data_IF_749953723082
#
_entry.id   IF_749953723082
#
_cell.length_a   1.000
_cell.length_b   1.000
_cell.length_c   1.000
_cell.angle_alpha   90.00
_cell.angle_beta   90.00
_cell.angle_gamma   90.00
#
_symmetry.space_group_name_H-M   'P 1'
#
loop_
_entity.id
_entity.type
_entity.pdbx_description
1 polymer ?
#
# COMPACT_ATOMS: atom_id res chain seq x y z
N UNK A 1 -12.89 -1.07 -32.49
CA UNK A 1 -11.42 -1.50 -32.21
C UNK A 1 -11.67 -2.15 -33.15
N UNK A 2 -11.73 -2.36 -34.62
CA UNK A 2 -11.47 -3.26 -36.02
C UNK A 2 -10.05 -3.10 -36.22
N UNK A 3 -9.59 -4.54 -36.63
CA UNK A 3 -8.60 -4.23 -37.34
C UNK A 3 -7.36 -4.80 -36.60
N UNK A 4 -6.87 -4.08 -35.69
CA UNK A 4 -5.63 -4.51 -35.11
C UNK A 4 -5.90 -5.53 -33.69
N UNK A 5 -4.54 -6.57 -34.05
CA UNK A 5 -4.25 -8.17 -32.88
C UNK A 5 -3.60 -7.84 -31.97
N UNK A 6 -3.54 -7.02 -31.02
CA UNK A 6 -2.68 -7.07 -29.63
C UNK A 6 -2.02 -8.54 -29.43
N UNK A 7 -0.65 -8.70 -29.19
CA UNK A 7 -0.68 -9.64 -28.28
C UNK A 7 -0.47 -9.29 -26.87
N UNK A 8 -0.90 -9.84 -26.16
CA UNK A 8 -0.43 -9.75 -24.56
C UNK A 8 0.42 -10.98 -23.63
N UNK A 9 1.78 -10.78 -23.75
CA UNK A 9 2.34 -11.47 -23.10
C UNK A 9 3.09 -11.37 -21.90
N UNK A 10 4.14 -12.55 -21.39
CA UNK A 10 5.26 -11.77 -20.30
C UNK A 10 6.48 -10.93 -21.31
N UNK A 11 7.57 -10.32 -20.64
CA UNK A 11 8.32 -10.15 -21.39
C UNK A 11 8.86 -11.06 -21.08
N UNK A 12 9.72 -11.10 -22.11
CA UNK A 12 11.40 -11.83 -22.66
C UNK A 12 12.66 -11.42 -22.14
N UNK A 13 13.39 -11.76 -20.74
CA UNK A 13 14.86 -11.34 -20.86
C UNK A 13 15.22 -10.24 -21.34
N UNK A 14 15.50 -10.54 -23.03
CA UNK A 14 16.22 -9.25 -23.99
C UNK A 14 15.23 -8.37 -24.39
N UNK A 15 14.29 -8.41 -23.62
CA UNK A 15 13.17 -7.32 -23.95
C UNK A 15 13.53 -6.08 -23.11
N UNK A 16 14.24 -6.32 -22.15
CA UNK A 16 14.67 -5.21 -21.23
C UNK A 16 14.82 -3.57 -21.78
N UNK A 17 15.36 -3.46 -22.52
CA UNK A 17 15.66 -2.29 -23.16
C UNK A 17 14.37 -1.31 -23.55
N UNK A 18 13.52 -2.58 -23.79
CA UNK A 18 11.67 -1.84 -24.20
C UNK A 18 10.69 -1.38 -23.37
N UNK A 19 10.99 -2.02 -22.47
CA UNK A 19 10.38 -1.71 -21.10
C UNK A 19 11.03 -0.15 -20.34
N UNK A 20 12.39 -0.29 -20.36
CA UNK A 20 13.34 0.85 -19.86
C UNK A 20 12.46 2.02 -20.63
N UNK A 21 11.94 1.92 -22.45
CA UNK A 21 12.15 3.14 -23.09
C UNK A 21 10.64 3.59 -23.08
N UNK A 22 9.49 2.33 -22.85
CA UNK A 22 8.22 2.93 -22.48
C UNK A 22 8.08 3.74 -21.03
N UNK A 23 8.86 2.74 -20.49
CA UNK A 23 8.73 3.41 -18.95
C UNK A 23 9.23 5.04 -19.20
N UNK A 24 10.44 5.14 -19.35
CA UNK A 24 11.35 6.46 -19.19
C UNK A 24 10.80 7.62 -19.87
N UNK A 25 10.50 7.80 -21.03
CA UNK A 25 8.69 8.21 -21.83
C UNK A 25 7.91 8.46 -21.27
N UNK A 26 7.27 7.44 -20.14
CA UNK A 26 5.86 7.34 -19.83
C UNK A 26 6.22 8.55 -18.43
N UNK A 27 7.07 8.30 -17.68
CA UNK A 27 7.40 8.85 -16.09
C UNK A 27 8.39 10.08 -16.18
N UNK A 28 9.09 10.15 -17.44
CA UNK A 28 9.88 11.36 -17.50
C UNK A 28 11.12 11.64 -17.30
N UNK A 29 11.75 10.05 -17.66
CA UNK A 29 13.44 9.82 -16.96
C UNK A 29 14.47 9.04 -18.05
N UNK A 30 13.46 9.87 -19.53
CA UNK A 30 14.20 9.21 -20.58
C UNK A 30 15.64 9.62 -20.66
N UNK A 31 15.80 10.63 -20.66
CA UNK A 31 17.40 11.21 -20.20
C UNK A 31 18.48 10.51 -19.27
N UNK A 32 18.26 9.80 -18.74
CA UNK A 32 18.85 8.92 -18.08
C UNK A 32 18.85 7.59 -18.22
N UNK A 33 20.54 7.24 -18.51
CA UNK A 33 20.60 5.97 -18.59
C UNK A 33 19.93 4.59 -18.34
N UNK A 34 19.61 3.95 -19.26
CA UNK A 34 19.30 2.60 -17.88
C UNK A 34 20.28 1.96 -17.36
N UNK A 35 20.16 1.89 -15.93
CA UNK A 35 21.26 1.29 -15.05
C UNK A 35 21.66 -0.31 -15.23
N UNK A 36 23.03 -0.49 -15.43
CA UNK A 36 23.63 -1.65 -16.33
C UNK A 36 22.63 -3.28 -15.28
N UNK A 37 22.40 -2.98 -13.73
CA UNK A 37 21.43 -3.81 -13.67
C UNK A 37 20.33 -3.90 -13.31
N UNK A 38 19.54 -3.09 -14.06
CA UNK A 38 18.18 -2.99 -14.36
C UNK A 38 17.59 -4.01 -14.97
N UNK A 39 16.89 -4.90 -14.29
CA UNK A 39 16.00 -6.16 -15.16
C UNK A 39 14.32 -5.08 -15.51
N UNK A 40 13.55 -5.86 -16.52
CA UNK A 40 12.24 -5.78 -16.80
C UNK A 40 11.58 -6.79 -14.78
N UNK A 41 12.31 -8.01 -15.06
CA UNK A 41 11.64 -8.95 -14.24
C UNK A 41 12.59 -9.10 -13.40
N UNK A 42 12.44 -9.82 -11.99
CA UNK A 42 12.92 -9.94 -11.00
C UNK A 42 12.16 -11.16 -10.40
N UNK A 43 12.61 -11.87 -9.56
CA UNK A 43 12.30 -12.85 -8.31
C UNK A 43 10.86 -12.08 -7.59
N UNK A 44 9.78 -12.40 -7.76
CA UNK A 44 8.29 -11.64 -7.44
C UNK A 44 8.48 -10.38 -8.17
N UNK A 45 8.57 -10.00 -9.41
CA UNK A 45 8.39 -9.16 -10.05
C UNK A 45 8.30 -9.46 -11.55
N UNK A 46 6.91 -9.75 -12.01
CA UNK A 46 6.82 -9.91 -13.23
C UNK A 46 5.97 -8.82 -14.11
N UNK A 47 6.77 -8.40 -15.43
CA UNK A 47 6.17 -7.13 -16.67
C UNK A 47 5.66 -8.17 -17.27
N UNK A 48 4.37 -7.81 -17.53
CA UNK A 48 3.39 -8.08 -19.20
C UNK A 48 3.69 -6.85 -20.25
N UNK A 49 3.88 -7.35 -20.94
CA UNK A 49 3.62 -6.36 -22.02
C UNK A 49 2.22 -6.17 -23.63
N UNK A 50 2.47 -5.49 -24.16
CA UNK A 50 1.09 -5.52 -25.15
C UNK A 50 1.92 -5.16 -26.54
N UNK A 51 2.03 -6.00 -27.58
CA UNK A 51 2.79 -6.03 -28.56
C UNK A 51 1.91 -5.82 -29.85
N UNK A 52 2.03 -4.78 -30.34
CA UNK A 52 1.05 -4.91 -31.97
C UNK A 52 1.53 -5.48 -33.34
N UNK A 53 1.15 -5.76 -34.25
CA UNK A 53 1.54 -7.07 -35.06
C UNK A 53 2.89 -6.27 -35.83
N UNK A 54 3.55 -5.86 -35.39
CA UNK A 54 4.96 -4.94 -35.93
C UNK A 54 5.98 -5.33 -34.73
N UNK A 55 5.56 -6.45 -33.75
CA UNK A 55 5.94 -6.56 -32.74
C UNK A 55 6.70 -5.37 -31.54
N UNK A 56 6.71 -4.55 -31.67
CA UNK A 56 6.47 -3.34 -31.26
C UNK A 56 5.45 -3.26 -29.70
N UNK A 57 6.75 -3.02 -28.34
CA UNK A 57 5.90 -3.28 -27.03
C UNK A 57 5.35 -1.46 -26.81
N UNK A 58 3.68 -2.02 -26.91
CA UNK A 58 2.77 -0.76 -27.02
C UNK A 58 2.34 0.31 -25.54
N UNK A 59 2.18 -1.16 -24.84
CA UNK A 59 1.73 -0.86 -23.36
C UNK A 59 2.04 -2.10 -22.68
N UNK A 60 2.14 -1.61 -21.06
CA UNK A 60 3.24 -2.58 -20.03
C UNK A 60 2.12 -2.19 -18.71
N UNK A 61 2.32 -3.40 -18.13
CA UNK A 61 2.09 -3.31 -16.64
C UNK A 61 2.97 -4.52 -15.74
N UNK A 62 3.43 -3.98 -14.12
CA UNK A 62 4.04 -4.93 -13.25
C UNK A 62 3.10 -5.31 -12.21
N UNK A 63 3.27 -6.95 -12.40
CA UNK A 63 2.72 -7.50 -11.24
C UNK A 63 3.70 -7.55 -9.65
N UNK A 64 4.02 -6.99 -9.30
CA UNK A 64 4.80 -7.26 -7.88
C UNK A 64 4.34 -8.32 -6.91
N UNK A 65 4.59 -9.55 -6.75
CA UNK A 65 4.52 -10.10 -5.64
C UNK A 65 4.82 -9.95 -3.89
N UNK A 66 3.48 -9.39 -3.37
CA UNK A 66 3.45 -9.11 -1.75
C UNK A 66 2.91 -9.64 -0.71
N UNK A 67 2.87 -9.36 0.22
CA UNK A 67 2.32 -9.36 1.65
C UNK A 67 1.28 -8.32 2.16
N UNK A 68 0.24 -8.08 2.21
CA UNK A 68 -0.33 -6.90 3.03
C UNK A 68 -1.00 -7.38 4.06
N UNK A 69 -0.89 -6.56 6.06
CA UNK A 69 -2.09 -7.22 6.65
C UNK A 69 -3.31 -6.38 6.71
N UNK A 70 -4.22 -7.64 7.15
CA UNK A 70 -5.23 -7.27 7.30
C UNK A 70 -6.10 -7.94 8.64
N UNK A 71 -6.46 -7.29 9.46
CA UNK A 71 -7.62 -7.92 10.65
C UNK A 71 -5.92 -8.92 11.55
N UNK A 72 -4.37 -8.69 11.01
CA UNK A 72 -3.40 -9.48 12.27
C UNK A 72 -2.88 -10.50 10.91
N UNK A 73 -3.57 -10.65 10.08
CA UNK A 73 -3.29 -11.80 8.98
C UNK A 73 -2.50 -11.40 7.52
N UNK A 74 -1.39 -12.24 7.07
CA UNK A 74 -0.95 -11.56 6.01
C UNK A 74 -1.59 -12.02 4.56
N UNK A 75 -1.95 -10.92 4.00
CA UNK A 75 -2.95 -11.33 2.61
C UNK A 75 -1.84 -11.10 1.41
N UNK A 76 -2.30 -12.62 0.68
CA UNK A 76 -1.33 -12.39 -0.59
C UNK A 76 -2.14 -11.15 -1.46
N UNK A 77 -1.06 -10.30 -2.11
CA UNK A 77 -1.24 -9.00 -3.14
C UNK A 77 -0.49 -9.05 -4.02
N UNK A 78 -1.10 -8.46 -4.97
CA UNK A 78 -0.25 -8.00 -6.21
C UNK A 78 -0.95 -6.59 -6.18
N UNK A 79 1.09 -6.29 -6.11
CA UNK A 79 1.29 -4.59 -6.06
C UNK A 79 1.50 -4.17 -7.62
N UNK A 80 0.30 -3.75 -8.27
CA UNK A 80 0.79 -3.08 -9.70
C UNK A 80 1.85 -1.68 -9.37
N UNK A 81 2.40 -2.08 -10.73
CA UNK A 81 3.54 -0.87 -10.94
C UNK A 81 3.73 -0.68 -12.40
N UNK A 82 4.50 0.48 -12.57
CA UNK A 82 5.03 0.98 -13.61
C UNK A 82 4.04 0.72 -14.73
N UNK A 83 2.91 1.17 -14.71
CA UNK A 83 1.82 0.83 -15.99
C UNK A 83 2.22 2.08 -16.97
N UNK A 84 1.80 1.88 -18.38
CA UNK A 84 2.56 2.62 -19.38
C UNK A 84 1.98 2.31 -20.81
N UNK A 85 1.79 3.59 -21.35
CA UNK A 85 1.23 3.21 -22.64
C UNK A 85 1.74 3.78 -23.76
N UNK A 86 2.38 3.21 -25.23
CA UNK A 86 2.74 4.23 -26.08
C UNK A 86 1.89 5.36 -26.32
N UNK A 87 2.46 7.18 -26.22
CA UNK A 87 1.64 8.17 -25.85
C UNK A 87 0.57 8.05 -27.46
N UNK A 88 1.11 7.54 -28.88
CA UNK A 88 0.43 8.23 -30.23
C UNK A 88 -1.30 6.93 -30.09
N UNK A 89 -1.10 6.23 -28.70
CA UNK A 89 -1.88 4.73 -28.75
C UNK A 89 -2.86 4.98 -27.36
N UNK A 90 -2.34 6.27 -26.64
CA UNK A 90 -3.17 6.54 -25.33
C UNK A 90 -4.76 6.61 -25.81
N UNK A 91 -5.87 6.09 -24.77
CA UNK A 91 -7.33 5.93 -25.16
C UNK A 91 -8.03 5.25 -26.25
N UNK A 92 -7.03 4.09 -26.19
CA UNK A 92 -7.37 3.27 -27.25
C UNK A 92 -7.41 1.74 -26.12
N UNK A 93 -7.22 1.53 -24.88
CA UNK A 93 -7.95 0.44 -24.07
C UNK A 93 -7.13 -0.44 -24.15
N UNK A 94 -5.90 -0.24 -23.97
CA UNK A 94 -4.56 -1.06 -24.18
C UNK A 94 -4.01 -1.13 -22.48
N UNK A 95 -4.29 -0.28 -21.97
CA UNK A 95 -4.35 0.28 -20.62
C UNK A 95 -5.00 -1.32 -19.77
N UNK A 96 -6.19 -0.75 -19.92
CA UNK A 96 -7.27 -2.01 -19.69
C UNK A 96 -7.19 -3.40 -20.42
N UNK A 97 -6.56 -3.81 -21.53
CA UNK A 97 -6.15 -4.99 -21.84
C UNK A 97 -4.71 -5.54 -20.76
N UNK A 98 -4.13 -4.97 -20.65
CA UNK A 98 -3.49 -5.57 -19.79
C UNK A 98 -3.22 -6.17 -18.72
N UNK A 99 -3.94 -4.81 -17.54
CA UNK A 99 -4.59 -4.84 -16.66
C UNK A 99 -5.16 -5.53 -16.39
N UNK A 100 -6.19 -6.42 -16.99
CA UNK A 100 -7.08 -7.51 -17.08
C UNK A 100 -6.09 -8.98 -16.89
N UNK A 101 -5.13 -8.88 -17.91
CA UNK A 101 -4.75 -10.24 -18.13
C UNK A 101 -3.80 -9.82 -17.13
N UNK A 102 -3.15 -9.43 -16.40
CA UNK A 102 -2.27 -8.75 -14.99
C UNK A 102 -3.24 -9.75 -14.05
N UNK A 103 -4.67 -9.24 -13.89
CA UNK A 103 -5.25 -9.63 -12.48
C UNK A 103 -5.65 -11.35 -13.23
N UNK A 104 -5.81 -11.88 -14.16
CA UNK A 104 -5.90 -13.12 -14.03
C UNK A 104 -4.16 -13.95 -13.79
N UNK A 105 -2.96 -13.08 -14.13
CA UNK A 105 -1.96 -13.85 -13.72
C UNK A 105 -1.62 -13.79 -12.60
N UNK A 106 -2.23 -12.71 -11.74
CA UNK A 106 -1.80 -12.40 -9.87
C UNK A 106 -2.42 -13.52 -9.33
N UNK A 107 -4.38 -13.60 -10.15
CA UNK A 107 -4.83 -15.01 -9.55
C UNK A 107 -4.41 -16.04 -9.65
N UNK A 108 -3.95 -16.94 -10.62
CA UNK A 108 -3.16 -18.10 -10.94
C UNK A 108 -1.79 -17.61 -10.03
N UNK A 109 -1.77 -17.21 -9.95
CA UNK A 109 -0.02 -16.88 -8.51
C UNK A 109 -0.71 -17.41 -7.35
N UNK A 110 -1.88 -16.81 -6.89
CA UNK A 110 -2.28 -16.94 -5.69
C UNK A 110 -2.63 -15.33 -4.74
N UNK A 111 -2.58 -14.24 -5.72
CA UNK A 111 -3.15 -12.97 -5.18
C UNK A 111 -4.54 -12.66 -5.16
N UNK A 112 -4.63 -12.27 -4.09
CA UNK A 112 -6.09 -12.33 -3.77
C UNK A 112 -7.10 -11.11 -4.11
N UNK A 113 -5.94 -10.19 -3.43
CA UNK A 113 -6.28 -8.64 -3.48
C UNK A 113 -5.28 -7.80 -4.55
N UNK A 114 -5.60 -6.84 -4.90
CA UNK A 114 -4.51 -6.15 -5.95
C UNK A 114 -4.22 -4.16 -4.95
N UNK A 115 -3.09 -3.95 -5.12
CA UNK A 115 -3.05 -2.32 -4.71
C UNK A 115 -1.89 -1.37 -5.79
N UNK A 116 -2.26 -0.64 -5.92
CA UNK A 116 -1.49 0.82 -6.62
C UNK A 116 -1.47 1.75 -6.18
N UNK A 117 -0.22 2.87 -6.33
CA UNK A 117 -0.36 4.02 -6.80
C UNK A 117 -1.04 4.87 -8.23
N UNK A 118 -1.99 5.39 -7.45
CA UNK A 118 -2.66 6.08 -9.02
C UNK A 118 -2.03 7.73 -9.16
N UNK A 119 -1.65 7.29 -10.56
CA UNK A 119 -1.49 8.81 -10.54
C UNK A 119 -3.13 9.68 -11.48
N UNK A 120 -4.04 8.88 -12.05
CA UNK A 120 -4.98 9.14 -12.44
C UNK A 120 -5.96 7.96 -12.03
N UNK A 121 -7.22 8.04 -11.44
CA UNK A 121 -7.94 7.11 -10.50
C UNK A 121 -9.08 6.42 -11.88
N UNK A 122 -9.80 7.29 -12.89
CA UNK A 122 -10.39 6.50 -13.68
C UNK A 122 -9.85 5.59 -14.81
N UNK A 123 -8.95 5.34 -15.09
CA UNK A 123 -8.47 4.12 -15.69
C UNK A 123 -8.83 2.78 -14.64
N UNK A 124 -8.31 3.24 -13.32
CA UNK A 124 -8.34 1.71 -12.18
C UNK A 124 -9.63 1.54 -12.04
N UNK A 125 -10.47 2.55 -11.66
CA UNK A 125 -12.26 3.04 -11.52
C UNK A 125 -12.77 1.79 -12.40
N UNK A 126 -12.35 2.44 -13.85
CA UNK A 126 -13.43 1.49 -14.45
C UNK A 126 -13.39 0.07 -14.48
N UNK A 127 -11.80 -0.62 -14.12
CA UNK A 127 -11.76 -2.00 -13.67
C UNK A 127 -12.18 -2.17 -12.25
N UNK A 128 -12.56 -1.54 -11.41
CA UNK A 128 -12.52 -2.63 -10.22
C UNK A 128 -12.06 -1.72 -9.42
N UNK A 129 -10.79 -1.11 -8.93
CA UNK A 129 -10.19 -0.52 -7.90
C UNK A 129 -10.38 0.64 -7.94
N UNK A 130 -10.74 0.82 -6.25
CA UNK A 130 -11.12 2.08 -5.60
C UNK A 130 -10.23 2.68 -4.90
N UNK A 131 -10.29 4.03 -4.46
CA UNK A 131 -9.12 4.33 -3.35
C UNK A 131 -9.54 4.16 -2.11
N UNK A 132 -8.69 3.79 -1.17
CA UNK A 132 -8.84 3.33 0.26
C UNK A 132 -8.03 4.15 1.01
N UNK A 133 -7.27 4.67 0.68
CA UNK A 133 -6.13 5.58 1.52
C UNK A 133 -5.32 6.31 1.06
N UNK A 134 -4.17 6.90 1.73
CA UNK A 134 -2.90 7.59 0.75
C UNK A 134 -1.67 7.59 1.40
N UNK A 135 -0.56 7.43 0.78
CA UNK A 135 0.47 8.18 1.96
C UNK A 135 0.73 9.11 1.88
N UNK A 136 1.01 9.83 3.16
CA UNK A 136 0.70 11.00 3.27
C UNK A 136 2.43 11.85 3.59
N UNK A 137 3.19 12.70 3.46
CA UNK A 137 4.00 13.33 4.27
C UNK A 137 3.45 14.96 4.60
N UNK A 138 3.75 15.04 5.96
CA UNK A 138 3.45 16.41 6.65
C UNK A 138 4.65 17.30 6.65
N UNK A 139 4.50 18.28 6.00
CA UNK A 139 5.08 19.56 6.97
C UNK A 139 4.94 20.24 8.13
N UNK A 140 5.85 19.97 9.32
CA UNK A 140 6.08 19.75 10.55
C UNK A 140 6.97 21.45 10.78
N UNK A 141 7.13 22.36 11.59
CA UNK A 141 7.96 22.93 11.71
C UNK A 141 8.73 22.75 12.65
N UNK A 142 10.00 22.00 12.89
CA UNK A 142 10.64 21.40 13.40
C UNK A 142 10.66 22.05 14.93
N UNK A 143 10.76 23.05 15.34
CA UNK A 143 10.62 23.46 16.84
C UNK A 143 9.53 22.99 17.30
N UNK A 144 8.27 22.71 17.02
CA UNK A 144 7.38 21.71 17.45
C UNK A 144 7.84 20.34 17.70
N UNK A 145 8.59 20.13 17.24
CA UNK A 145 9.00 18.79 17.93
C UNK A 145 10.31 18.64 18.71
N UNK A 146 10.68 19.64 19.33
CA UNK A 146 11.74 20.38 19.79
C UNK A 146 10.87 20.83 21.12
N UNK A 147 9.82 20.50 21.70
CA UNK A 147 9.23 21.05 22.11
C UNK A 147 8.81 19.44 23.27
N UNK A 148 9.09 18.79 22.55
CA UNK A 148 9.06 17.35 22.90
C UNK A 148 10.02 16.91 23.90
N UNK A 149 9.55 16.83 24.93
CA UNK A 149 10.52 16.32 26.16
C UNK A 149 11.35 14.67 25.39
N UNK A 150 12.19 14.48 25.32
CA UNK A 150 13.23 12.88 25.38
C UNK A 150 12.96 12.52 27.18
N UNK A 151 12.58 11.24 27.43
CA UNK A 151 12.45 10.60 27.97
C UNK A 151 13.98 9.53 28.89
N UNK A 152 14.33 10.07 29.69
CA UNK A 152 15.89 9.39 30.69
C UNK A 152 16.03 8.10 30.40
N UNK A 153 14.84 7.41 30.49
CA UNK A 153 14.83 5.47 30.59
C UNK A 153 15.46 5.39 28.98
N UNK A 154 15.02 6.09 28.03
CA UNK A 154 15.52 5.94 26.49
C UNK A 154 16.61 6.50 26.47
N UNK A 155 17.62 5.74 25.28
CA UNK A 155 18.71 6.15 24.99
C UNK A 155 18.69 6.53 23.42
N UNK A 156 19.43 6.98 22.74
CA UNK A 156 19.21 6.62 21.06
C UNK A 156 20.77 6.67 20.64
N UNK A 157 20.90 6.12 19.68
CA UNK A 157 22.04 5.49 18.99
C UNK A 157 21.62 5.13 17.41
N UNK A 158 23.07 5.35 16.56
CA UNK A 158 22.32 4.66 14.74
C UNK A 158 22.67 3.20 14.91
N UNK A 159 21.44 2.87 14.06
CA UNK A 159 21.32 1.31 13.65
C UNK A 159 22.74 0.79 13.40
N UNK A 160 23.31 -0.12 13.45
CA UNK A 160 24.01 -1.23 12.70
C UNK A 160 23.27 -2.63 11.89
N UNK A 161 23.95 -3.01 11.17
CA UNK A 161 23.74 -4.46 10.53
C UNK A 161 22.73 -4.98 11.31
N UNK A 162 23.06 -5.30 12.81
CA UNK A 162 22.51 -6.07 13.79
C UNK A 162 21.47 -6.08 14.14
N UNK A 163 21.11 -5.00 14.17
CA UNK A 163 19.88 -4.01 14.39
C UNK A 163 18.85 -4.34 13.61
N UNK A 164 18.92 -4.59 12.22
CA UNK A 164 17.49 -5.09 11.47
C UNK A 164 17.10 -6.04 11.63
N UNK A 165 16.89 -6.86 12.44
CA UNK A 165 16.05 -8.19 12.63
C UNK A 165 15.32 -7.67 13.58
N UNK A 166 15.47 -6.72 14.92
CA UNK A 166 14.96 -6.21 15.78
C UNK A 166 14.07 -4.78 14.95
N UNK A 167 14.07 -4.20 14.20
CA UNK A 167 13.65 -3.19 13.25
C UNK A 167 12.61 -3.65 12.65
N UNK A 168 12.58 -4.91 11.89
CA UNK A 168 11.82 -5.59 11.05
C UNK A 168 11.01 -5.77 12.36
N UNK A 169 11.20 -6.95 13.24
CA UNK A 169 10.09 -7.03 14.29
C UNK A 169 9.30 -5.80 14.98
N UNK A 170 9.57 -4.63 14.86
CA UNK A 170 8.75 -3.50 15.57
C UNK A 170 7.75 -3.24 14.38
N UNK A 171 8.46 -3.04 13.14
CA UNK A 171 7.35 -2.91 11.87
C UNK A 171 6.58 -3.85 12.01
N UNK A 172 6.41 -5.03 11.98
CA UNK A 172 5.81 -6.24 11.66
C UNK A 172 5.27 -6.28 12.73
N UNK A 173 5.38 -5.90 14.01
CA UNK A 173 4.29 -5.97 15.61
C UNK A 173 3.07 -4.28 14.85
N UNK A 174 3.71 -3.65 14.41
CA UNK A 174 2.79 -2.17 14.05
C UNK A 174 1.66 -2.93 12.78
N UNK A 175 2.52 -3.11 12.12
CA UNK A 175 1.98 -3.75 10.90
C UNK A 175 0.40 -4.43 11.05
N UNK A 176 0.56 -5.67 11.99
CA UNK A 176 -0.30 -6.66 12.07
C UNK A 176 -1.31 -5.79 13.00
N UNK A 177 -1.10 -4.93 13.68
CA UNK A 177 -2.08 -4.24 14.35
C UNK A 177 -2.93 -3.14 13.58
N UNK A 178 -2.23 -3.37 12.24
CA UNK A 178 -2.73 -1.63 11.45
C UNK A 178 -3.51 -2.54 10.34
N UNK A 179 -3.95 -1.68 9.28
CA UNK A 179 -4.27 -2.24 8.03
C UNK A 179 -3.74 -1.94 6.85
N UNK A 180 -3.57 -2.91 6.00
CA UNK A 180 -2.91 -2.92 4.37
C UNK A 180 -1.20 -2.28 4.63
N UNK A 181 -0.64 -2.11 5.27
CA UNK A 181 0.65 -2.14 5.48
C UNK A 181 1.21 -3.47 5.25
N UNK A 182 2.78 -3.19 4.77
CA UNK A 182 3.44 -4.76 3.80
C UNK A 182 3.64 -5.10 4.76
N UNK A 183 4.02 -6.48 4.10
CA UNK A 183 4.75 -7.30 5.12
C UNK A 183 6.13 -7.17 4.79
N UNK A 184 6.79 -6.37 4.29
CA UNK A 184 8.34 -6.20 4.06
C UNK A 184 8.82 -7.62 4.28
N UNK A 185 8.46 -8.64 3.69
CA UNK A 185 8.96 -10.00 3.24
C UNK A 185 8.83 -10.68 2.03
N UNK A 186 10.24 -11.34 1.63
CA UNK A 186 9.95 -11.86 0.46
C UNK A 186 11.07 -10.87 -0.95
N UNK A 187 10.81 -11.05 -2.53
CA UNK A 187 11.69 -10.89 -3.16
C UNK A 187 11.91 -9.68 -3.47
N UNK A 188 10.35 -8.70 -3.14
CA UNK A 188 10.35 -7.27 -3.18
C UNK A 188 11.07 -6.54 -2.27
N UNK A 189 11.57 -7.05 -1.10
CA UNK A 189 12.20 -6.84 0.05
C UNK A 189 13.89 -7.39 0.52
N UNK A 190 14.14 -7.89 -0.53
CA UNK A 190 15.43 -8.69 -1.35
C UNK A 190 16.49 -8.13 -0.41
N UNK A 191 16.74 -6.62 -0.13
CA UNK A 191 17.87 -5.64 0.56
C UNK A 191 18.70 -5.98 1.17
N UNK A 192 19.96 -6.33 1.33
CA UNK A 192 20.94 -6.60 2.51
C UNK A 192 20.53 -5.52 3.12
N UNK A 193 21.34 -5.71 5.07
CA UNK A 193 21.31 -5.03 6.28
C UNK A 193 21.92 -3.72 6.10
N UNK A 194 23.07 -3.58 5.20
CA UNK A 194 24.11 -2.79 4.71
C UNK A 194 23.00 -2.08 4.02
N UNK A 195 22.61 -2.32 2.51
CA UNK A 195 21.77 -1.41 1.75
C UNK A 195 20.98 -0.79 2.32
N UNK A 196 19.93 -1.34 3.43
CA UNK A 196 19.07 -0.64 4.05
C UNK A 196 18.99 0.72 4.88
N UNK A 197 20.78 0.32 5.54
CA UNK A 197 21.33 1.42 6.68
C UNK A 197 21.81 2.57 5.26
N UNK A 198 22.31 2.37 4.28
CA UNK A 198 22.97 3.45 3.19
C UNK A 198 21.83 3.98 2.29
N UNK A 199 20.57 3.70 2.23
CA UNK A 199 19.15 4.09 1.99
C UNK A 199 19.13 5.87 2.18
N UNK A 200 19.56 6.32 4.03
CA UNK A 200 19.01 6.88 4.12
C UNK A 200 20.25 7.85 4.73
N UNK A 201 20.31 9.12 5.25
CA UNK A 201 21.66 9.68 5.74
C UNK A 201 21.20 9.47 7.21
N UNK A 202 20.59 8.99 7.89
CA UNK A 202 20.39 8.57 9.03
C UNK A 202 19.47 7.52 9.62
N UNK A 203 19.90 6.17 10.54
CA UNK A 203 18.93 5.24 10.56
C UNK A 203 18.87 5.02 12.27
N UNK A 204 18.18 5.82 13.19
CA UNK A 204 18.17 5.75 14.41
C UNK A 204 17.43 4.38 15.10
N UNK A 205 17.84 3.64 16.76
CA UNK A 205 17.17 3.28 17.29
C UNK A 205 17.55 3.84 18.27
N UNK A 206 15.95 3.16 19.40
CA UNK A 206 15.07 3.66 20.42
C UNK A 206 15.83 2.70 21.09
N UNK A 207 16.74 2.52 22.50
CA UNK A 207 16.86 1.74 22.90
C UNK A 207 16.62 1.87 24.58
N UNK A 208 15.88 0.78 25.14
CA UNK A 208 14.87 1.04 26.71
C UNK A 208 16.43 0.69 27.71
N UNK A 209 15.95 1.00 29.13
CA UNK A 209 16.78 0.52 30.24
C UNK A 209 17.30 -1.12 30.20
N UNK A 210 16.63 -1.50 29.80
CA UNK A 210 17.33 -3.39 29.63
C UNK A 210 18.20 -4.04 28.31
N UNK A 211 18.32 -2.22 27.54
CA UNK A 211 19.00 -2.23 26.28
C UNK A 211 18.47 -3.14 24.97
N UNK A 212 16.92 -3.33 25.39
CA UNK A 212 16.14 -3.71 24.26
C UNK A 212 15.68 -2.79 23.50
N UNK A 213 15.66 -2.58 22.36
CA UNK A 213 15.51 -1.84 21.08
C UNK A 213 13.76 -1.88 20.73
N UNK A 214 13.08 -0.54 21.05
CA UNK A 214 11.67 -0.15 21.65
C UNK A 214 10.99 0.65 20.05
N UNK A 215 12.01 1.10 19.77
CA UNK A 215 11.53 1.55 18.50
C UNK A 215 13.36 2.33 17.24
N UNK A 216 12.29 3.26 16.55
CA UNK A 216 13.24 3.57 15.36
C UNK A 216 12.70 4.64 14.39
N UNK A 217 13.70 5.17 13.47
CA UNK A 217 13.82 6.45 12.91
C UNK A 217 14.70 6.20 11.49
N UNK A 218 14.18 6.35 10.48
CA UNK A 218 14.71 6.56 9.28
C UNK A 218 14.40 8.07 8.84
N UNK A 219 15.71 8.24 8.01
CA UNK A 219 15.57 9.96 7.80
C UNK A 219 16.42 10.90 7.02
N UNK A 220 16.27 11.93 6.45
CA UNK A 220 17.28 12.24 5.81
C UNK A 220 17.57 13.65 5.81
N UNK A 221 18.64 14.16 6.04
CA UNK A 221 18.60 15.79 6.74
C UNK A 221 18.69 16.54 5.45
N UNK A 222 18.61 16.19 3.82
CA UNK A 222 18.29 16.96 2.96
C UNK A 222 19.53 17.83 2.79
N UNK A 223 19.97 18.71 1.75
CA UNK A 223 20.57 19.45 1.64
C UNK A 223 20.33 20.82 2.25
N UNK A 224 21.16 22.02 2.56
CA UNK A 224 21.24 23.12 2.74
C UNK A 224 20.97 23.26 4.41
N UNK A 225 21.39 24.58 4.62
CA UNK A 225 21.49 24.85 6.31
C UNK A 225 21.05 26.62 6.63
N UNK A 226 20.17 26.63 5.63
CA UNK A 226 19.09 28.13 5.79
C UNK A 226 17.69 27.91 6.30
N UNK A 227 16.54 28.51 5.95
CA UNK A 227 15.52 28.88 6.02
C UNK A 227 14.52 27.56 5.44
N UNK A 228 15.06 27.28 3.99
CA UNK A 228 15.06 26.50 3.32
C UNK A 228 15.27 24.93 4.39
N UNK A 229 16.43 24.70 4.81
CA UNK A 229 16.26 23.31 5.62
C UNK A 229 15.39 22.38 5.74
N UNK A 230 15.10 21.50 4.82
CA UNK A 230 13.69 20.31 4.96
C UNK A 230 14.66 19.19 5.89
N UNK A 231 14.38 18.67 6.93
CA UNK A 231 14.29 17.22 7.50
C UNK A 231 13.57 16.07 7.35
N UNK A 232 13.86 14.90 6.00
CA UNK A 232 12.86 13.80 5.31
C UNK A 232 12.60 12.75 6.95
N UNK A 233 11.55 12.30 7.12
CA UNK A 233 11.67 11.51 7.90
C UNK A 233 10.44 10.42 6.87
N UNK A 234 11.10 9.65 6.77
CA UNK A 234 10.35 8.40 6.04
C UNK A 234 9.44 7.47 7.20
N UNK A 235 10.17 7.31 7.99
CA UNK A 235 9.33 6.32 9.47
C UNK A 235 9.85 7.10 10.49
N UNK A 236 8.68 6.90 11.70
CA UNK A 236 9.25 7.16 13.01
C UNK A 236 8.32 5.91 13.88
N UNK A 237 8.76 5.26 14.50
CA UNK A 237 7.79 3.88 14.82
C UNK A 237 8.39 3.92 16.27
N UNK A 238 7.99 4.06 17.32
CA UNK A 238 7.55 3.70 18.54
C UNK A 238 6.85 2.38 19.34
N UNK A 239 6.97 1.28 20.15
CA UNK A 239 6.06 0.07 20.69
C UNK A 239 6.11 0.45 22.03
N UNK A 240 6.48 1.72 22.16
CA UNK A 240 6.46 2.15 23.87
C UNK A 240 6.30 3.98 23.81
N UNK A 241 5.60 4.60 24.14
CA UNK A 241 5.47 6.29 24.46
C UNK A 241 6.52 7.22 24.70
N UNK A 242 7.67 6.02 25.22
CA UNK A 242 8.87 6.69 25.59
C UNK A 242 9.59 6.89 24.43
N UNK A 243 9.92 5.69 23.57
CA UNK A 243 10.55 5.40 22.59
C UNK A 243 10.06 6.29 21.40
N UNK A 244 8.42 6.74 21.73
CA UNK A 244 8.64 7.40 19.85
C UNK A 244 8.50 8.93 20.47
N UNK A 245 8.14 9.15 21.29
CA UNK A 245 8.73 10.75 22.31
C UNK A 245 10.27 11.21 22.37
N UNK A 246 10.93 9.98 22.48
CA UNK A 246 12.63 10.33 22.26
C UNK A 246 13.17 10.27 20.91
N UNK A 247 12.51 9.80 19.98
CA UNK A 247 12.79 9.91 18.47
C UNK A 247 12.03 11.28 18.04
N UNK A 248 11.02 11.37 18.53
CA UNK A 248 10.65 12.67 17.70
C UNK A 248 11.51 14.18 18.73
N UNK A 249 11.74 13.94 19.91
CA UNK A 249 12.55 15.08 20.77
C UNK A 249 13.79 15.33 19.85
N UNK A 250 14.41 13.85 19.00
CA UNK A 250 15.52 13.87 17.83
C UNK A 250 15.70 14.81 16.75
N UNK A 251 14.78 14.33 16.33
CA UNK A 251 13.58 15.41 14.92
C UNK A 251 13.91 16.49 15.44
N UNK A 252 13.07 17.14 16.39
CA UNK A 252 13.32 18.24 17.13
C UNK A 252 14.55 19.28 17.48
N UNK A 253 15.76 18.03 17.67
CA UNK A 253 17.15 18.73 17.51
C UNK A 253 18.04 19.23 16.53
N UNK A 254 17.04 19.27 15.59
CA UNK A 254 17.35 19.80 14.16
C UNK A 254 17.10 21.25 13.59
N UNK A 255 16.18 21.79 14.51
CA UNK A 255 15.57 23.11 14.24
C UNK A 255 16.44 24.26 14.16
N UNK A 256 17.60 24.25 14.70
CA UNK A 256 18.54 25.34 14.03
C UNK A 256 19.14 25.28 13.10
N UNK A 257 18.79 24.03 12.22
CA UNK A 257 19.53 24.10 10.86
C UNK A 257 18.28 23.72 9.98
N UNK A 258 17.42 22.87 10.21
CA UNK A 258 16.68 22.06 9.35
C UNK A 258 15.31 22.72 9.86
N UNK A 259 14.62 24.05 9.65
CA UNK A 259 13.53 24.85 10.44
C UNK A 259 12.35 23.92 9.93
N UNK A 260 12.00 23.03 8.95
CA UNK A 260 11.07 22.29 8.36
C UNK A 260 11.50 20.71 8.72
N UNK A 261 10.55 19.69 9.42
CA UNK A 261 10.57 18.79 9.39
C UNK A 261 9.37 18.21 7.99
N UNK A 262 9.89 17.36 6.99
CA UNK A 262 8.62 16.52 6.46
C UNK A 262 8.16 15.10 7.16
N UNK A 263 7.50 14.76 7.32
CA UNK A 263 7.32 13.09 8.37
C UNK A 263 6.35 12.47 7.82
N UNK A 264 6.57 11.68 7.47
CA UNK A 264 5.83 10.70 6.73
C UNK A 264 4.70 9.89 7.74
N UNK A 265 3.39 9.92 7.53
CA UNK A 265 2.15 9.36 9.27
C UNK A 265 1.33 9.27 8.38
N UNK A 266 0.44 8.11 9.40
CA UNK A 266 -0.74 7.51 8.95
C UNK A 266 -2.10 8.63 9.01
N UNK A 267 -3.15 8.85 9.26
CA UNK A 267 -3.94 9.43 9.58
C UNK A 267 -4.40 9.08 11.27
N UNK A 268 -4.45 7.90 11.63
CA UNK A 268 -4.24 7.58 13.00
C UNK A 268 -3.06 7.25 13.48
N UNK A 269 -2.15 7.68 12.96
CA UNK A 269 -0.53 7.77 13.73
C UNK A 269 -0.51 8.06 15.08
N UNK A 270 0.11 7.26 16.24
CA UNK A 270 0.21 7.92 17.43
C UNK A 270 1.08 9.16 17.99
N UNK A 271 1.65 9.75 16.93
CA UNK A 271 2.45 11.19 16.85
C UNK A 271 1.69 12.00 16.66
N UNK A 272 -0.17 11.93 16.10
CA UNK A 272 -1.11 13.03 16.61
C UNK A 272 -1.04 12.97 17.72
N UNK A 273 -0.87 12.05 18.85
CA UNK A 273 -0.86 12.88 20.35
C UNK A 273 -0.07 13.10 21.06
N UNK A 274 0.93 13.61 20.14
CA UNK A 274 2.28 14.46 20.66
C UNK A 274 2.26 15.90 19.82
N UNK A 275 1.55 15.90 18.63
CA UNK A 275 1.67 17.05 17.97
C UNK A 275 0.22 17.42 17.56
N UNK A 276 -0.26 18.78 18.03
CA UNK A 276 -1.01 19.30 17.09
C UNK A 276 -1.60 19.32 16.26
N UNK A 277 -2.60 18.80 15.35
CA UNK A 277 -2.47 18.61 13.80
C UNK A 277 -2.72 20.13 13.27
N UNK A 278 -2.67 21.21 13.75
CA UNK A 278 -2.62 22.55 12.96
C UNK A 278 -1.51 22.76 13.00
N UNK A 279 -0.38 22.53 13.53
CA UNK A 279 1.04 22.60 12.92
C UNK A 279 1.62 21.71 12.16
N UNK A 280 0.70 20.72 11.80
CA UNK A 280 0.78 20.18 10.57
C UNK A 280 0.40 20.14 9.35
N UNK A 281 0.89 20.37 8.17
CA UNK A 281 0.16 20.66 6.39
C UNK A 281 0.62 19.50 5.65
N UNK A 282 -0.06 18.89 5.11
CA UNK A 282 0.12 17.72 4.02
C UNK A 282 1.07 19.00 2.97
N UNK A 283 2.37 18.34 2.78
CA UNK A 283 3.39 18.47 1.14
C UNK A 283 2.52 17.79 0.50
N UNK A 284 2.80 16.37 0.28
CA UNK A 284 2.09 14.95 -0.64
C UNK A 284 1.11 14.08 0.06
N UNK A 285 0.69 13.98 -1.22
CA UNK A 285 -0.22 13.03 -1.22
C UNK A 285 -0.51 11.81 -1.55
N UNK A 286 -0.44 10.89 -1.97
CA UNK A 286 -0.61 9.72 -2.97
C UNK A 286 -1.27 8.76 -2.95
N UNK A 287 -3.02 9.10 -3.11
CA UNK A 287 -3.67 8.31 -3.02
C UNK A 287 -2.99 6.60 -4.04
N UNK A 288 -3.68 5.58 -2.55
CA UNK A 288 -3.78 4.48 -3.17
C UNK A 288 -4.82 3.79 -3.25
N UNK A 289 -4.91 2.41 -4.57
CA UNK A 289 -6.00 1.92 -4.26
C UNK A 289 -5.99 0.44 -4.03
N UNK A 290 -7.47 0.11 -3.81
CA UNK A 290 -7.65 -1.61 -3.46
C UNK A 290 -8.21 -1.81 -4.55
N UNK A 291 -8.12 -3.48 -4.85
CA UNK A 291 -9.23 -4.46 -5.93
C UNK A 291 -9.15 -5.35 -4.79
N UNK A 292 -10.12 -6.38 -5.01
CA UNK A 292 -10.43 -7.91 -4.43
C UNK A 292 -10.37 -8.54 -6.16
N UNK A 293 -9.42 -9.71 -5.75
CA UNK A 293 -9.82 -10.12 -7.22
C UNK A 293 -10.08 -11.52 -7.14
N UNK A 294 -9.95 -12.21 -5.82
CA UNK A 294 -10.12 -13.52 -5.73
C UNK A 294 -10.69 -13.10 -4.34
N UNK A 295 -12.21 -13.29 -4.33
CA UNK A 295 -13.30 -12.68 -3.41
C UNK A 295 -13.32 -13.49 -1.93
N UNK A 296 -13.34 -15.55 -1.99
CA UNK A 296 -13.43 -16.14 -1.61
C UNK A 296 -12.05 -16.48 -0.99
N UNK A 297 -10.90 -16.14 -1.61
CA UNK A 297 -9.30 -16.26 -1.06
C UNK A 297 -9.52 -14.83 -0.39
N UNK A 298 -9.56 -13.65 -0.42
CA UNK A 298 -9.27 -12.62 0.67
C UNK A 298 -10.39 -12.33 1.56
N UNK A 299 -11.53 -13.29 1.52
CA UNK A 299 -12.34 -13.36 2.54
C UNK A 299 -11.65 -14.23 3.34
N UNK A 300 -10.87 -15.25 3.15
CA UNK A 300 -10.53 -16.58 3.71
C UNK A 300 -9.35 -15.71 4.26
N UNK A 301 -8.11 -15.21 3.70
CA UNK A 301 -6.89 -14.79 4.14
C UNK A 301 -6.99 -13.84 5.22
N UNK A 302 -8.15 -12.73 5.17
CA UNK A 302 -7.94 -11.72 6.08
C UNK A 302 -8.67 -12.30 7.67
N UNK A 303 -8.11 -11.77 8.21
CA UNK A 303 -8.29 -11.68 10.19
C UNK A 303 -10.06 -11.08 10.41
N UNK A 304 -10.92 -11.54 11.01
CA UNK A 304 -11.90 -11.07 11.44
C UNK A 304 -11.87 -10.60 12.51
N UNK A 305 -13.03 -10.28 13.10
CA UNK A 305 -13.05 -9.74 14.42
C UNK A 305 -13.30 -11.27 14.92
N UNK A 306 -12.79 -11.66 16.21
CA UNK A 306 -12.58 -12.77 17.11
C UNK A 306 -14.15 -13.01 17.95
N UNK A 307 -14.98 -11.74 18.31
CA UNK A 307 -16.06 -11.96 19.10
C UNK A 307 -17.33 -11.92 17.61
N UNK A 308 -16.57 -11.57 16.71
CA UNK A 308 -18.20 -11.43 15.43
C UNK A 308 -18.63 -12.86 15.12
N UNK A 309 -19.87 -13.18 15.15
CA UNK A 309 -20.63 -13.95 14.69
C UNK A 309 -21.32 -13.58 13.79
N UNK A 310 -22.39 -13.92 12.26
CA UNK A 310 -22.75 -14.30 11.78
C UNK A 310 -22.81 -14.39 10.28
N UNK A 311 -24.28 -14.17 9.32
CA UNK A 311 -23.93 -14.18 8.40
C UNK A 311 -24.67 -13.53 6.96
N UNK A 312 -24.16 -13.28 5.60
CA UNK A 312 -24.72 -12.42 5.46
C UNK A 312 -24.70 -12.70 3.35
N UNK A 313 -26.17 -12.96 2.84
CA UNK A 313 -25.94 -13.19 1.57
C UNK A 313 -25.64 -12.08 0.83
N UNK A 314 -24.91 -12.00 -0.40
CA UNK A 314 -23.90 -10.96 -1.10
C UNK A 314 -24.05 -11.49 -2.84
N UNK A 315 -24.50 -10.32 -2.98
CA UNK A 315 -24.41 -10.47 -4.86
C UNK A 315 -23.11 -9.70 -5.12
N UNK A 316 -22.13 -10.18 -5.75
CA UNK A 316 -21.05 -10.05 -6.47
C UNK A 316 -21.09 -9.33 -7.85
N UNK A 317 -21.14 -8.33 -8.35
CA UNK A 317 -21.36 -8.23 -9.83
C UNK A 317 -19.84 -7.66 -10.54
N UNK A 318 -19.09 -8.49 -11.29
CA UNK A 318 -17.87 -8.25 -12.04
C UNK A 318 -17.05 -8.39 -13.00
N UNK A 319 -17.45 -7.38 -14.06
CA UNK A 319 -16.82 -8.08 -14.84
C UNK A 319 -15.68 -8.31 -15.66
N UNK A 320 -14.77 -7.72 -14.71
CA UNK A 320 -13.10 -7.82 -14.93
C UNK A 320 -12.92 -8.96 -13.93
N UNK A 321 -13.52 -9.27 -13.30
CA UNK A 321 -13.03 -10.83 -12.49
C UNK A 321 -13.81 -11.68 -12.49
N UNK A 322 -15.04 -12.18 -13.58
CA UNK A 322 -16.25 -12.72 -13.66
C UNK A 322 -15.84 -14.37 -12.58
N UNK A 323 -14.65 -14.39 -12.55
CA UNK A 323 -14.53 -16.34 -11.67
C UNK A 323 -15.30 -15.91 -10.36
N UNK A 324 -15.02 -14.44 -10.07
CA UNK A 324 -15.80 -14.16 -8.10
C UNK A 324 -17.55 -13.95 -8.29
N UNK A 325 -18.09 -13.79 -9.68
CA UNK A 325 -19.35 -13.01 -9.68
C UNK A 325 -20.19 -13.58 -9.19
N UNK A 326 -21.61 -13.54 -8.74
CA UNK A 326 -23.05 -14.32 -8.03
C UNK A 326 -23.16 -14.07 -6.92
N UNK A 327 -24.14 -14.99 -6.88
CA UNK A 327 -24.21 -15.34 -5.25
C UNK A 327 -23.49 -16.07 -4.17
N UNK A 328 -22.99 -15.41 -3.01
CA UNK A 328 -22.39 -15.73 -2.36
C UNK A 328 -23.48 -15.60 -0.90
N UNK A 329 -22.62 -16.51 0.47
CA UNK A 329 -22.74 -16.24 1.44
C UNK A 329 -21.66 -16.12 2.04
N UNK A 330 -21.77 -14.94 3.10
CA UNK A 330 -20.53 -14.85 4.02
C UNK A 330 -20.94 -14.93 5.39
N UNK A 331 -20.23 -15.99 5.87
CA UNK A 331 -20.26 -16.53 7.14
C UNK A 331 -18.65 -16.56 7.77
N UNK A 332 -19.29 -15.68 9.12
CA UNK A 332 -18.04 -15.20 10.05
C UNK A 332 -18.43 -16.08 11.55
N UNK A 333 -17.11 -16.16 11.99
CA UNK A 333 -17.03 -17.02 13.31
C UNK A 333 -15.71 -17.33 13.76
N UNK A 334 -15.54 -16.86 14.83
CA UNK A 334 -14.54 -17.02 15.88
C UNK A 334 -13.11 -16.32 15.04
N UNK A 335 -13.38 -15.14 14.53
CA UNK A 335 -11.90 -14.70 13.99
C UNK A 335 -11.75 -14.83 12.94
N UNK A 336 -12.32 -15.65 12.07
CA UNK A 336 -12.62 -16.39 10.80
C UNK A 336 -13.64 -15.90 9.73
N UNK A 337 -13.31 -16.08 8.84
CA UNK A 337 -14.73 -16.26 7.42
C UNK A 337 -14.46 -16.57 6.19
N UNK A 338 -15.86 -17.55 5.58
CA UNK A 338 -15.70 -18.10 4.64
C UNK A 338 -16.60 -17.14 3.74
N UNK A 339 -16.51 -17.21 2.68
CA UNK A 339 -17.64 -16.70 1.13
C UNK A 339 -17.49 -17.62 0.26
N UNK A 340 -18.82 -18.99 0.49
CA UNK A 340 -19.35 -19.56 0.10
C UNK A 340 -20.95 -19.46 -0.88
N UNK A 341 -20.46 -20.34 -2.37
CA UNK A 341 -21.10 -20.00 -3.02
C UNK A 341 -22.94 -20.16 -2.98
N UNK A 342 -23.59 -19.77 -3.11
CA UNK A 342 -25.31 -19.25 -3.31
C UNK A 342 -25.66 -18.37 -2.76
N UNK A 343 -26.67 -18.64 -1.80
CA UNK A 343 -27.34 -17.41 -1.15
C UNK A 343 -28.68 -16.72 -1.64
N UNK A 344 -29.15 -15.45 -1.24
CA UNK A 344 -30.31 -15.16 -1.69
C UNK A 344 -29.79 -13.98 -2.54
N UNK A 345 -28.40 -13.36 -2.74
CA UNK A 345 -27.63 -11.72 -2.94
C UNK A 345 -28.64 -10.79 -2.40
N UNK A 346 -29.07 -10.92 -0.88
CA UNK A 346 -29.65 -9.98 0.08
C UNK A 346 -28.91 -8.36 -0.13
N UNK A 347 -27.67 -8.18 -0.09
CA UNK A 347 -27.23 -7.16 -0.38
C UNK A 347 -26.08 -7.38 -1.28
N UNK A 348 -26.22 -6.20 -2.68
CA UNK A 348 -25.12 -6.42 -3.66
C UNK A 348 -24.44 -5.50 -3.77
N UNK A 349 -23.03 -5.85 -3.97
CA UNK A 349 -21.72 -4.83 -3.64
C UNK A 349 -21.31 -5.28 -5.29
N UNK A 350 -20.93 -3.41 -5.73
CA UNK A 350 -19.80 -3.23 -6.82
C UNK A 350 -18.55 -3.81 -6.99
N UNK A 351 -17.42 -3.73 -7.53
CA UNK A 351 -16.31 -4.10 -7.32
C UNK A 351 -15.60 -3.11 -5.87
N UNK A 352 -15.74 -1.46 -6.63
CA UNK A 352 -15.61 -0.73 -5.95
C UNK A 352 -15.69 -0.82 -4.09
N UNK A 353 -17.24 -1.01 -4.25
CA UNK A 353 -17.75 -1.29 -2.89
C UNK A 353 -17.38 -1.99 -2.41
N UNK A 354 -16.85 -3.52 -2.41
CA UNK A 354 -16.26 -4.86 -2.11
C UNK A 354 -14.62 -4.08 -1.86
N UNK A 355 -14.20 -3.21 -2.53
CA UNK A 355 -12.61 -2.78 -2.34
C UNK A 355 -12.57 -2.03 -0.98
N UNK A 356 -13.65 -0.93 -1.15
CA UNK A 356 -13.72 -0.13 0.10
C UNK A 356 -14.25 -0.27 1.72
N UNK A 357 -15.15 -1.44 1.31
CA UNK A 357 -15.59 -2.22 2.16
C UNK A 357 -14.40 -3.34 3.03
N UNK A 358 -13.98 -3.94 1.87
CA UNK A 358 -13.10 -4.96 2.86
C UNK A 358 -11.87 -4.76 3.17
N UNK A 359 -11.77 -3.08 2.43
CA UNK A 359 -10.40 -2.16 3.36
C UNK A 359 -10.47 -1.64 4.62
N UNK A 360 -11.84 -1.77 4.72
CA UNK A 360 -12.32 -0.86 6.12
C UNK A 360 -12.36 0.66 5.36
N UNK A 361 -12.13 1.35 4.74
CA UNK A 361 -12.36 2.55 4.13
C UNK A 361 -13.54 3.05 3.86
N UNK A 362 -14.83 2.27 3.62
CA UNK A 362 -16.02 3.06 3.91
C UNK A 362 -17.19 1.89 4.26
N UNK A 363 -17.92 2.84 5.71
CA UNK A 363 -18.99 2.18 5.89
C UNK A 363 -20.34 1.93 4.95
N UNK A 364 -21.21 0.95 4.89
CA UNK A 364 -22.28 0.09 4.68
C UNK A 364 -23.16 1.78 4.21
N UNK A 365 -23.64 2.36 4.77
CA UNK A 365 -24.27 4.03 4.36
C UNK A 365 -23.44 5.15 3.73
N UNK A 366 -22.11 5.20 3.80
CA UNK A 366 -21.58 5.41 2.10
C UNK A 366 -21.00 4.73 1.04
N UNK A 367 -21.08 3.44 1.30
CA UNK A 367 -21.18 2.41 0.07
C UNK A 367 -22.72 2.62 -0.70
N UNK A 368 -23.88 3.08 0.48
CA UNK A 368 -25.39 2.96 -0.37
C UNK A 368 -25.53 4.51 -1.25
N UNK A 369 -24.83 5.88 -0.19
CA UNK A 369 -24.42 7.05 -0.36
C UNK A 369 -24.06 7.19 -2.32
N UNK A 370 -23.22 6.32 -2.02
CA UNK A 370 -22.17 6.18 -3.64
C UNK A 370 -22.72 5.36 -4.62
N UNK A 371 -23.77 4.64 -4.20
CA UNK A 371 -24.32 3.77 -5.29
C UNK A 371 -23.57 2.02 -5.20
N UNK A 372 -22.68 2.08 -4.65
CA UNK A 372 -21.59 1.13 -4.32
C UNK A 372 -22.41 -0.49 -3.89
N UNK A 373 -23.36 0.01 -3.03
CA UNK A 373 -23.85 -1.44 -2.00
C UNK A 373 -25.51 -0.84 -2.41
N UNK A 374 -26.33 -1.96 -2.89
CA UNK A 374 -27.99 -1.83 -2.85
C UNK A 374 -28.13 -3.25 -2.23
N UNK A 375 -29.20 -2.81 -1.58
CA UNK A 375 -30.41 -4.34 -0.84
C UNK A 375 -29.91 -4.18 0.40
N UNK A 376 -30.38 -5.39 1.18
CA UNK A 376 -30.29 -5.19 2.53
C UNK A 376 -30.79 -4.65 3.71
N UNK A 377 -30.89 -4.86 4.75
CA UNK A 377 -30.94 -3.95 6.20
C UNK A 377 -30.22 -3.51 6.81
N UNK A 378 -30.76 -2.94 8.05
CA UNK A 378 -29.75 -2.09 9.00
C UNK A 378 -29.16 -3.64 9.78
N UNK A 379 -29.67 -4.87 9.89
CA UNK A 379 -29.11 -5.45 10.15
C UNK A 379 -27.73 -6.11 9.95
N UNK A 380 -27.67 -6.23 8.28
CA UNK A 380 -26.82 -6.67 7.26
C UNK A 380 -26.07 -5.49 7.57
N UNK A 381 -26.00 -3.97 7.44
CA UNK A 381 -24.88 -2.98 7.35
C UNK A 381 -24.52 -2.84 8.82
N UNK A 382 -25.25 -3.63 9.71
CA UNK A 382 -24.07 -3.86 11.01
C UNK A 382 -23.14 -4.53 11.13
N UNK A 383 -23.76 -5.78 10.30
CA UNK A 383 -22.74 -7.12 10.57
C UNK A 383 -21.72 -6.43 9.79
N UNK A 384 -21.62 -5.78 8.15
CA UNK A 384 -20.57 -5.89 7.67
C UNK A 384 -19.96 -4.23 8.23
N UNK A 385 -20.30 -3.38 8.54
CA UNK A 385 -19.74 -2.30 9.03
C UNK A 385 -18.53 -3.05 10.26
N UNK A 386 -19.42 -3.82 11.08
CA UNK A 386 -18.37 -4.47 11.97
C UNK A 386 -17.18 -5.57 11.96
N UNK A 387 -17.60 -6.45 11.00
CA UNK A 387 -16.65 -6.78 10.12
C UNK A 387 -15.25 -6.48 9.71
N UNK A 388 -15.59 -5.36 9.15
CA UNK A 388 -14.28 -3.98 8.71
C UNK A 388 -14.28 -3.42 9.65
N UNK A 389 -14.17 -3.31 10.57
CA UNK A 389 -14.17 -2.13 12.03
C UNK A 389 -12.53 -2.27 12.21
N UNK A 390 -11.87 -0.92 12.43
CA UNK A 390 -10.33 -1.36 12.61
C UNK A 390 -9.96 0.07 12.51
N UNK A 391 -8.10 -0.22 12.62
CA UNK A 391 -7.75 1.38 12.22
C UNK A 391 -7.83 1.62 10.58
N UNK A 392 -8.10 2.68 10.12
CA UNK A 392 -7.91 3.30 8.89
C UNK A 392 -7.04 2.84 7.88
N UNK A 393 -7.36 2.30 6.59
CA UNK A 393 -5.92 1.78 5.51
C UNK A 393 -4.77 2.32 5.26
N UNK A 394 -4.09 2.27 5.97
CA UNK A 394 -2.71 2.87 5.55
C UNK A 394 -1.12 2.12 5.04
N UNK A 395 -0.69 2.80 4.09
CA UNK A 395 0.84 2.33 3.70
C UNK A 395 2.19 2.80 3.87
N UNK A 396 3.29 3.00 3.82
CA UNK A 396 4.17 3.84 4.83
C UNK A 396 5.35 3.03 3.01
N UNK A 397 5.17 2.57 2.33
CA UNK A 397 5.66 1.67 0.69
C UNK A 397 5.20 2.47 -0.37
N UNK A 398 5.87 3.07 -0.73
CA UNK A 398 5.26 3.63 -2.49
C UNK A 398 6.09 2.44 -3.54
N UNK A 399 5.10 2.09 -4.51
CA UNK A 399 5.71 1.38 -5.09
C UNK A 399 5.23 1.42 -7.08
#
# INVERSE_FOLDING_TARGET
>A
MCGVTYQVRPLEPGEKQLAWALGSLAFGYHEQPMPEDWAADSPGRRTLGVFDPAGRLVAKAVDREQGQWFGGRVVPTSGVAGVATAAELRGRGLGRLVLTRLLQGARDRGAVISTLFDTTPGPYRALGWEEVGALVYYTVPTRVLAEIRLDPATTLRPATEADIPAVDDIYRAVARTGTAMMERSGPAFAGTPEQLLADYHGFTVAVDDTGTITGYARWDRGPGYDASGKLSVDEVVGLTPEATRTLLAMLGGWASVAPTTLIRLGTADPVWSLLARGDAKPESTQPWMLRVVDAPGAIAARGWPRHLTGEVDLELTDDVCPWHQGRHRLVLSGGNARLEPGGTGAVRLTPRGLASWYAGAATPQQLRRSGFLTGGDADTDELLRTATAGPAPTLHDYF
#
